data_IF_312191257465
#
_entry.id   IF_312191257465
#
_cell.length_a   1.000
_cell.length_b   1.000
_cell.length_c   1.000
_cell.angle_alpha   90.00
_cell.angle_beta   90.00
_cell.angle_gamma   90.00
#
_symmetry.space_group_name_H-M   'P 1'
#
loop_
_entity.id
_entity.type
_entity.pdbx_description
1 polymer ?
#
# COMPACT_ATOMS: atom_id res chain seq x y z
N UNK A 1 14.57 12.53 -11.37
CA UNK A 1 15.76 12.37 -10.08
C UNK A 1 15.34 13.03 -9.23
N UNK A 2 15.15 13.32 -7.99
CA UNK A 2 15.15 14.25 -6.92
C UNK A 2 16.57 14.51 -6.38
N UNK A 3 16.57 15.54 -6.45
CA UNK A 3 18.16 16.54 -5.76
C UNK A 3 17.89 16.98 -4.30
N UNK A 4 17.97 16.56 -2.67
CA UNK A 4 18.43 17.19 -1.66
C UNK A 4 19.44 18.11 -1.61
N UNK A 5 19.59 19.07 -1.96
CA UNK A 5 20.79 19.75 -1.81
C UNK A 5 19.99 21.72 -2.11
N UNK A 6 20.09 21.58 -0.34
CA UNK A 6 18.81 22.90 0.14
C UNK A 6 18.05 23.46 0.46
N UNK A 7 17.56 23.66 0.91
CA UNK A 7 16.09 24.51 1.86
C UNK A 7 14.83 24.55 0.86
N UNK A 8 15.03 24.29 -0.32
CA UNK A 8 13.79 23.96 -1.42
C UNK A 8 13.74 23.09 -2.13
N UNK A 9 12.56 22.49 -2.14
CA UNK A 9 12.42 21.46 -3.14
C UNK A 9 11.90 22.18 -4.62
N UNK A 10 12.98 22.08 -5.60
CA UNK A 10 12.69 22.48 -6.83
C UNK A 10 13.07 21.12 -7.44
N UNK A 11 12.05 21.35 -8.68
CA UNK A 11 12.34 20.61 -10.03
C UNK A 11 12.84 20.51 -10.74
N UNK A 12 14.17 20.37 -11.24
CA UNK A 12 14.95 20.11 -12.54
C UNK A 12 14.23 20.12 -13.43
N UNK A 13 14.08 21.61 -14.36
CA UNK A 13 13.51 21.56 -15.58
C UNK A 13 14.08 20.78 -16.98
N UNK A 14 15.21 19.94 -17.10
CA UNK A 14 15.87 19.17 -17.98
C UNK A 14 15.91 17.70 -18.03
N UNK A 15 14.85 17.20 -18.38
CA UNK A 15 14.72 15.77 -18.76
C UNK A 15 13.65 15.82 -19.56
N UNK A 16 14.02 16.42 -21.04
CA UNK A 16 13.50 16.16 -22.21
C UNK A 16 12.83 14.93 -22.05
N UNK A 17 10.96 15.15 -22.24
CA UNK A 17 10.00 14.12 -22.00
C UNK A 17 10.01 13.27 -23.55
N UNK A 18 11.05 11.96 -23.30
CA UNK A 18 11.22 11.03 -24.45
C UNK A 18 10.11 10.17 -24.09
N UNK A 19 8.83 10.47 -25.15
CA UNK A 19 8.47 9.44 -25.06
C UNK A 19 7.08 8.42 -24.80
N UNK A 20 6.28 9.56 -23.63
CA UNK A 20 4.77 9.01 -23.22
C UNK A 20 4.14 8.19 -24.58
N UNK A 21 4.03 6.84 -23.93
CA UNK A 21 3.81 6.08 -25.50
C UNK A 21 2.15 6.50 -25.93
N UNK A 22 1.86 7.33 -26.78
CA UNK A 22 0.77 7.55 -27.38
C UNK A 22 -0.84 7.21 -26.54
N UNK A 23 -1.31 7.93 -26.14
CA UNK A 23 -2.76 7.15 -25.70
C UNK A 23 -3.76 7.63 -26.67
N UNK A 24 -3.93 6.26 -27.81
CA UNK A 24 -4.82 6.11 -28.66
C UNK A 24 -5.90 6.34 -28.38
N UNK A 25 -6.66 7.08 -28.96
CA UNK A 25 -7.92 7.63 -28.92
C UNK A 25 -8.97 6.59 -28.86
N UNK A 26 -9.75 6.95 -28.16
CA UNK A 26 -10.89 5.90 -27.35
C UNK A 26 -10.58 4.70 -26.23
N UNK A 27 -10.36 5.25 -25.58
CA UNK A 27 -10.37 4.20 -24.45
C UNK A 27 -11.26 4.75 -23.06
N UNK A 28 -12.20 3.83 -22.36
CA UNK A 28 -13.19 4.44 -21.14
C UNK A 28 -11.79 4.34 -20.07
N UNK A 29 -12.29 5.87 -19.80
CA UNK A 29 -11.18 6.11 -18.56
C UNK A 29 -10.73 5.22 -17.83
N UNK A 30 -10.08 3.75 -17.51
CA UNK A 30 -9.65 3.13 -16.27
C UNK A 30 -9.29 4.22 -14.85
N UNK A 31 -9.89 4.02 -13.90
CA UNK A 31 -9.81 3.98 -12.37
C UNK A 31 -8.31 4.01 -11.83
N UNK A 32 -7.74 4.21 -11.13
CA UNK A 32 -7.05 4.21 -10.18
C UNK A 32 -6.92 3.34 -9.12
N UNK A 33 -6.14 2.29 -8.92
CA UNK A 33 -6.22 1.82 -7.57
C UNK A 33 -5.04 2.71 -6.55
N UNK A 34 -5.66 3.15 -5.30
CA UNK A 34 -4.24 3.81 -4.12
C UNK A 34 -4.55 3.04 -3.60
N UNK A 35 -2.98 2.65 -2.93
CA UNK A 35 -2.49 2.02 -2.07
C UNK A 35 -2.29 2.59 -0.93
N UNK A 36 -2.99 2.85 0.35
CA UNK A 36 -2.84 4.05 1.10
C UNK A 36 -2.65 3.35 2.61
N UNK A 37 -1.63 4.26 2.96
CA UNK A 37 -0.49 3.94 4.15
C UNK A 37 -1.86 4.74 5.55
N UNK A 38 -1.87 3.66 6.13
CA UNK A 38 -3.12 3.85 7.47
C UNK A 38 -2.56 3.93 8.88
N UNK A 39 -2.83 4.68 9.94
CA UNK A 39 -2.09 4.63 11.14
C UNK A 39 -1.81 3.75 11.87
N UNK A 40 -0.81 3.16 12.54
CA UNK A 40 0.23 2.58 13.20
C UNK A 40 0.39 2.52 14.74
N UNK A 41 -1.28 3.19 14.97
CA UNK A 41 -1.66 3.37 16.70
C UNK A 41 -2.13 4.67 17.13
N UNK A 42 -1.47 5.50 16.49
CA UNK A 42 -2.31 7.09 16.53
C UNK A 42 -2.46 7.14 15.45
N UNK A 43 -4.02 7.93 15.52
CA UNK A 43 -5.00 8.73 14.46
C UNK A 43 -4.18 9.65 13.56
N UNK A 44 -3.28 10.49 14.06
CA UNK A 44 -3.23 12.09 13.79
C UNK A 44 -1.56 11.44 13.04
N UNK A 45 -1.25 10.05 12.78
CA UNK A 45 0.02 9.91 11.69
C UNK A 45 -0.29 9.62 10.31
N UNK A 46 -1.59 9.71 10.40
CA UNK A 46 -2.15 9.80 8.75
C UNK A 46 -1.64 10.96 8.32
N UNK A 47 -1.30 10.41 6.86
CA UNK A 47 -1.08 11.85 6.01
C UNK A 47 -1.74 12.77 5.50
N UNK A 48 -1.85 13.95 4.97
CA UNK A 48 -2.92 14.89 4.51
C UNK A 48 -2.75 14.14 3.37
N UNK A 49 -1.90 13.44 2.37
CA UNK A 49 -2.33 13.32 1.04
C UNK A 49 -3.26 11.66 0.86
N UNK A 50 -3.22 10.76 2.27
CA UNK A 50 -3.81 9.97 2.11
C UNK A 50 -5.50 10.16 2.76
N UNK A 51 -5.74 11.67 3.14
CA UNK A 51 -6.86 11.97 3.31
C UNK A 51 -7.87 12.46 2.53
N UNK A 52 -6.91 13.29 1.58
CA UNK A 52 -7.35 13.54 0.57
C UNK A 52 -7.54 12.38 -0.72
N UNK A 53 -6.62 10.94 -0.73
CA UNK A 53 -7.02 9.90 -1.57
C UNK A 53 -8.08 9.38 -1.32
N UNK A 54 -8.83 9.09 0.01
CA UNK A 54 -9.51 8.56 0.95
C UNK A 54 -10.99 9.42 0.84
N UNK A 55 -11.24 10.45 0.34
CA UNK A 55 -12.08 11.46 0.18
C UNK A 55 -12.38 11.51 -1.25
N UNK A 56 -11.25 11.45 -2.13
CA UNK A 56 -12.13 11.50 -3.77
C UNK A 56 -12.22 10.36 -4.41
N UNK A 57 -11.63 8.84 -3.95
CA UNK A 57 -12.67 7.81 -4.40
C UNK A 57 -13.40 7.30 -4.15
N UNK A 58 -13.92 6.24 -5.00
CA UNK A 58 -14.89 5.66 -5.22
C UNK A 58 -15.81 5.42 -4.26
N UNK A 59 -14.59 3.99 -3.83
CA UNK A 59 -15.00 2.99 -2.78
C UNK A 59 -13.73 2.78 -2.39
N UNK A 60 -13.61 2.31 -1.21
CA UNK A 60 -12.50 1.79 0.02
C UNK A 60 -12.51 -0.11 -0.01
N UNK A 61 -11.31 -0.33 -0.54
CA UNK A 61 -10.86 -1.91 -0.22
C UNK A 61 -10.29 -2.09 1.13
N UNK A 62 -10.73 -3.28 1.73
CA UNK A 62 -9.98 -3.22 3.04
C UNK A 62 -9.82 -4.45 3.61
N UNK A 63 -9.22 -5.12 4.25
CA UNK A 63 -9.22 -6.42 5.13
C UNK A 63 -10.38 -6.30 6.10
N UNK A 64 -9.91 -5.46 7.56
CA UNK A 64 -11.00 -5.08 8.28
C UNK A 64 -12.00 -3.96 7.78
N UNK A 65 -13.47 -4.04 7.39
CA UNK A 65 -14.09 -3.17 7.16
C UNK A 65 -14.78 -2.48 8.10
N UNK A 66 -14.77 -2.45 9.58
CA UNK A 66 -15.35 -2.09 10.44
C UNK A 66 -13.70 -0.73 11.22
N UNK A 67 -12.84 -1.72 11.07
CA UNK A 67 -11.70 -0.82 10.90
C UNK A 67 -11.43 0.00 9.96
N UNK A 68 -11.56 -0.03 8.90
CA UNK A 68 -11.71 0.99 7.50
C UNK A 68 -12.71 2.52 8.24
N UNK A 69 -13.65 1.68 8.35
CA UNK A 69 -15.46 2.12 8.93
C UNK A 69 -14.67 3.40 10.14
N UNK A 70 -14.08 2.84 11.14
CA UNK A 70 -13.85 3.95 12.31
C UNK A 70 -12.58 4.49 11.99
N UNK A 71 -11.72 4.38 10.93
CA UNK A 71 -10.84 5.47 10.34
C UNK A 71 -11.44 6.33 9.48
N UNK A 72 -12.19 6.24 9.03
CA UNK A 72 -12.98 7.28 8.10
C UNK A 72 -13.96 8.17 8.35
N UNK A 73 -14.62 7.68 9.75
CA UNK A 73 -15.40 7.86 10.37
C UNK A 73 -14.61 9.63 10.93
N UNK A 74 -13.56 9.09 12.30
CA UNK A 74 -12.92 10.04 12.66
C UNK A 74 -12.28 11.05 12.07
N UNK A 75 -12.22 11.41 10.80
CA UNK A 75 -12.04 12.32 9.26
C UNK A 75 -13.33 12.65 8.85
N UNK A 76 -14.95 12.35 9.42
CA UNK A 76 -15.51 12.59 8.59
C UNK A 76 -16.02 12.38 7.09
N UNK A 77 -15.28 11.02 6.67
CA UNK A 77 -15.22 10.79 5.28
C UNK A 77 -15.94 9.48 5.22
N UNK A 78 -16.64 9.25 4.59
CA UNK A 78 -18.13 8.28 4.20
C UNK A 78 -17.97 7.59 2.89
N UNK A 79 -17.77 6.51 2.56
CA UNK A 79 -17.32 5.87 1.14
C UNK A 79 -18.17 4.06 1.57
N UNK A 80 -18.09 3.46 0.75
CA UNK A 80 -18.39 2.15 0.50
C UNK A 80 -17.39 1.86 0.73
N UNK A 81 -17.57 -0.18 1.59
CA UNK A 81 -16.57 -0.80 1.70
C UNK A 81 -16.65 -1.60 1.47
N UNK A 82 -15.68 -2.42 0.30
CA UNK A 82 -15.00 -3.52 -0.10
C UNK A 82 -14.37 -4.80 0.98
N UNK A 83 -14.74 -5.63 1.50
CA UNK A 83 -14.09 -6.69 2.24
C UNK A 83 -13.09 -7.44 1.49
N UNK A 84 -11.79 -7.37 1.63
CA UNK A 84 -11.07 -8.21 1.00
C UNK A 84 -9.74 -8.54 1.64
N UNK A 85 -9.81 -10.09 1.23
CA UNK A 85 -9.17 -10.90 2.07
C UNK A 85 -8.25 -11.80 1.12
N UNK A 86 -6.68 -11.97 1.20
CA UNK A 86 -6.16 -13.17 0.52
C UNK A 86 -5.87 -14.21 1.06
N UNK A 87 -7.08 -14.92 1.98
CA UNK A 87 -6.90 -16.56 1.99
C UNK A 87 -7.99 -17.12 1.56
N UNK A 88 -7.79 -18.42 1.50
CA UNK A 88 -8.88 -19.42 0.57
C UNK A 88 -8.87 -19.23 -1.04
N UNK A 89 -9.79 -20.02 -1.28
CA UNK A 89 -9.87 -20.14 -2.82
C UNK A 89 -10.55 -18.67 -3.56
N UNK A 90 -11.09 -18.22 -2.58
CA UNK A 90 -11.97 -17.21 -3.18
C UNK A 90 -11.51 -15.68 -3.71
N UNK A 91 -10.12 -15.75 -2.81
CA UNK A 91 -10.03 -14.48 -3.44
C UNK A 91 -9.51 -13.93 -5.31
N UNK A 92 -9.20 -14.94 -5.62
CA UNK A 92 -8.95 -14.48 -6.84
C UNK A 92 -10.30 -13.96 -7.77
N UNK A 93 -11.19 -14.49 -7.24
CA UNK A 93 -13.06 -14.02 -7.76
C UNK A 93 -13.24 -12.61 -7.11
N UNK A 94 -12.96 -12.36 -5.86
CA UNK A 94 -13.25 -11.07 -5.58
C UNK A 94 -11.85 -10.11 -5.99
N UNK A 95 -10.28 -10.20 -6.13
CA UNK A 95 -9.59 -9.76 -7.13
C UNK A 95 -10.33 -8.97 -8.50
N UNK A 96 -10.80 -10.28 -9.22
CA UNK A 96 -11.27 -9.89 -10.75
C UNK A 96 -12.67 -9.04 -10.37
N UNK A 97 -12.95 -9.19 -9.94
CA UNK A 97 -14.18 -8.17 -9.51
C UNK A 97 -14.26 -6.84 -8.72
N UNK A 98 -13.19 -6.68 -8.43
CA UNK A 98 -12.18 -5.44 -8.38
C UNK A 98 -11.82 -4.69 -8.71
N UNK A 99 -10.80 -5.40 -9.75
CA UNK A 99 -10.28 -4.97 -11.12
C UNK A 99 -11.45 -4.76 -12.41
N UNK A 100 -12.55 -5.13 -12.21
CA UNK A 100 -13.72 -4.25 -13.38
C UNK A 100 -14.05 -3.18 -12.85
N UNK A 101 -14.59 -3.16 -11.75
CA UNK A 101 -14.77 -1.99 -10.99
C UNK A 101 -14.03 -0.84 -11.50
N UNK A 102 -12.06 -0.92 -11.56
CA UNK A 102 -11.29 -0.18 -12.08
C UNK A 102 -11.28 0.03 -12.95
N UNK A 103 -11.67 -1.35 -14.17
CA UNK A 103 -11.57 -1.09 -15.72
C UNK A 103 -12.77 -0.30 -15.92
N UNK A 104 -14.02 0.22 -15.29
CA UNK A 104 -15.06 0.94 -15.55
C UNK A 104 -14.96 2.57 -14.75
N UNK A 105 -13.77 2.64 -14.76
CA UNK A 105 -13.49 3.74 -14.41
C UNK A 105 -13.50 4.48 -13.27
N UNK A 106 -14.00 3.40 -11.65
CA UNK A 106 -13.82 3.95 -10.98
C UNK A 106 -12.82 3.75 -9.94
N UNK A 107 -12.07 4.92 -9.23
CA UNK A 107 -10.60 5.19 -8.52
C UNK A 107 -11.21 4.18 -7.33
N UNK A 108 -10.33 3.32 -6.70
CA UNK A 108 -10.25 2.79 -5.16
C UNK A 108 -9.00 3.06 -4.45
N UNK A 109 -9.18 3.04 -3.01
CA UNK A 109 -8.28 3.14 -2.08
C UNK A 109 -8.33 1.56 -1.59
N UNK A 110 -7.26 1.23 -1.79
CA UNK A 110 -6.74 0.23 -0.97
C UNK A 110 -6.16 0.02 0.93
N UNK A 111 -6.59 -0.49 1.69
CA UNK A 111 -5.98 -0.05 2.82
C UNK A 111 -5.98 -1.23 3.96
N UNK A 112 -4.94 -1.69 4.76
CA UNK A 112 -4.74 -1.77 5.37
C UNK A 112 -5.52 -1.44 7.02
N UNK A 113 -5.44 -2.75 8.11
CA UNK A 113 -6.01 -2.41 9.61
C UNK A 113 -4.54 -1.56 10.24
N UNK A 114 -3.51 -1.70 9.67
CA UNK A 114 -2.61 -1.08 10.41
C UNK A 114 -1.57 -0.60 9.25
N UNK A 115 -0.44 0.61 8.98
CA UNK A 115 0.57 0.38 8.08
C UNK A 115 0.29 0.78 6.26
N UNK A 116 1.09 0.18 5.88
CA UNK A 116 0.90 -0.04 4.18
C UNK A 116 0.39 -1.45 3.91
N UNK A 117 -0.67 -1.43 3.09
CA UNK A 117 -1.51 -2.41 2.61
C UNK A 117 -0.20 -3.63 1.77
N UNK A 118 -0.24 -5.21 1.98
CA UNK A 118 0.54 -5.44 0.83
C UNK A 118 2.09 -6.17 1.42
N UNK A 119 2.28 -5.27 2.83
CA UNK A 119 3.39 -5.66 3.39
C UNK A 119 3.15 -6.71 4.34
N UNK A 120 3.19 -7.73 3.89
CA UNK A 120 2.73 -8.88 5.28
C UNK A 120 1.07 -8.35 5.59
N UNK A 121 0.38 -8.09 5.08
CA UNK A 121 -1.12 -7.64 4.88
C UNK A 121 -1.70 -8.00 3.57
N UNK A 122 -2.96 -8.63 3.37
CA UNK A 122 -3.33 -8.47 1.77
C UNK A 122 -3.47 -7.42 1.09
N UNK A 123 -2.96 -7.91 -0.27
CA UNK A 123 -3.26 -6.60 -1.06
C UNK A 123 -1.69 -7.09 -2.52
N UNK A 124 -0.80 -7.82 -2.55
CA UNK A 124 0.45 -8.35 -2.88
C UNK A 124 -0.81 -8.78 -4.76
N UNK A 125 -1.99 -10.00 -4.51
CA UNK A 125 -2.54 -10.87 -5.38
C UNK A 125 -3.35 -9.55 -6.03
N UNK A 126 -4.01 -8.44 -5.80
CA UNK A 126 -4.96 -7.09 -6.44
C UNK A 126 -3.89 -6.41 -6.80
N UNK A 127 -2.85 -5.90 -6.56
CA UNK A 127 -1.59 -5.21 -7.26
C UNK A 127 -1.06 -6.24 -8.31
N UNK A 128 -1.18 -6.80 -8.58
CA UNK A 128 -0.20 -7.91 -9.53
C UNK A 128 -1.56 -7.99 -10.61
N UNK A 129 -3.09 -8.20 -10.00
CA UNK A 129 -3.62 -8.11 -11.18
C UNK A 129 -4.18 -6.95 -11.90
N UNK A 130 -3.68 -5.98 -10.85
CA UNK A 130 -3.96 -4.75 -11.76
C UNK A 130 -2.73 -4.36 -12.86
N UNK A 131 -1.41 -4.70 -12.18
CA UNK A 131 -0.21 -4.39 -12.92
C UNK A 131 -0.64 -5.55 -14.67
N UNK A 132 -0.74 -6.96 -14.39
CA UNK A 132 -1.40 -7.88 -15.46
C UNK A 132 -2.80 -7.17 -16.01
N UNK A 133 -3.23 -6.48 -15.76
CA UNK A 133 -4.11 -5.07 -16.69
C UNK A 133 -3.97 -3.84 -17.03
N UNK A 134 -2.70 -4.01 -16.82
CA UNK A 134 -2.71 -2.42 -16.65
C UNK A 134 -3.38 -1.44 -16.59
N UNK A 135 -4.05 -1.95 -14.93
CA UNK A 135 -4.23 -0.64 -14.40
C UNK A 135 -3.50 0.57 -13.60
N UNK A 136 -4.03 1.60 -13.51
CA UNK A 136 -2.69 2.50 -12.87
C UNK A 136 -2.67 2.36 -11.43
N UNK A 137 -1.70 2.71 -10.73
CA UNK A 137 -1.46 2.33 -9.74
C UNK A 137 -1.06 3.59 -9.13
N UNK A 138 -1.01 4.28 -7.82
CA UNK A 138 -0.57 4.84 -7.26
C UNK A 138 -0.49 4.59 -5.76
N UNK A 139 0.50 5.23 -4.72
CA UNK A 139 0.99 4.68 -3.76
C UNK A 139 0.64 6.60 -2.88
N UNK A 140 -0.18 6.42 -1.79
CA UNK A 140 -0.06 6.98 -0.76
C UNK A 140 0.65 6.66 0.36
N UNK A 141 1.94 7.24 0.71
CA UNK A 141 2.98 6.59 1.55
C UNK A 141 2.65 7.51 3.02
N UNK A 142 2.75 6.20 4.10
CA UNK A 142 2.52 7.05 5.25
C UNK A 142 3.27 5.96 6.43
N UNK A 143 2.92 5.78 7.51
CA UNK A 143 3.65 5.25 9.13
C UNK A 143 3.61 4.03 8.63
N UNK A 144 5.11 3.37 8.57
CA UNK A 144 5.53 1.99 9.02
C UNK A 144 5.59 1.57 10.16
N UNK A 145 5.72 0.49 10.49
CA UNK A 145 6.17 -0.26 11.76
C UNK A 145 7.87 -0.32 11.80
N UNK A 146 7.87 -1.21 10.56
CA UNK A 146 9.01 -1.61 10.46
C UNK A 146 9.90 -0.11 10.69
N UNK A 147 9.96 0.38 9.52
CA UNK A 147 10.72 2.10 9.94
C UNK A 147 10.65 2.55 11.27
N UNK A 148 9.57 2.55 11.86
CA UNK A 148 9.88 2.92 13.50
C UNK A 148 10.38 2.27 14.70
N UNK A 149 10.13 0.72 14.19
CA UNK A 149 10.51 0.20 15.07
C UNK A 149 12.20 -0.51 14.66
N UNK A 150 12.89 0.04 13.22
CA UNK A 150 14.13 0.06 13.37
C UNK A 150 14.76 1.11 13.46
N UNK A 151 14.64 2.37 13.40
CA UNK A 151 14.99 3.89 13.82
C UNK A 151 14.78 3.68 15.42
N UNK A 152 13.82 3.36 16.16
CA UNK A 152 13.68 3.06 17.79
C UNK A 152 14.57 2.05 18.61
N UNK A 153 15.30 1.14 17.56
CA UNK A 153 16.26 -0.10 17.80
C UNK A 153 17.35 0.77 18.23
N UNK A 154 18.10 1.23 18.23
CA UNK A 154 19.34 1.76 17.87
C UNK A 154 20.64 1.12 17.07
N UNK A 155 20.03 0.24 16.33
CA UNK A 155 21.01 -0.80 15.69
C UNK A 155 21.65 0.18 14.15
N UNK A 156 22.64 -0.02 13.40
CA UNK A 156 22.48 0.10 12.35
C UNK A 156 21.40 -0.15 10.95
N UNK A 157 20.50 0.97 10.56
CA UNK A 157 19.67 0.31 9.32
C UNK A 157 19.77 0.85 8.26
N UNK A 158 21.21 1.30 7.98
CA UNK A 158 21.23 1.20 6.46
C UNK A 158 21.12 0.18 5.98
N UNK A 159 21.20 -1.23 5.96
CA UNK A 159 20.86 -2.48 5.47
C UNK A 159 19.80 -3.10 6.47
N UNK A 160 19.10 -3.29 6.28
CA UNK A 160 18.00 -4.44 7.17
C UNK A 160 17.33 -5.43 5.94
N UNK A 161 17.16 -6.24 7.05
CA UNK A 161 16.29 -7.77 6.27
C UNK A 161 14.59 -7.66 7.04
N UNK A 162 13.88 -7.63 6.12
CA UNK A 162 12.19 -7.89 6.91
C UNK A 162 11.81 -9.02 6.46
N UNK A 163 12.08 -10.07 7.55
CA UNK A 163 11.17 -11.71 7.03
C UNK A 163 9.92 -11.87 7.59
N UNK A 164 9.43 -10.96 7.68
CA UNK A 164 8.06 -10.24 8.11
C UNK A 164 7.68 -11.41 9.56
N UNK A 165 6.34 -11.81 9.70
CA UNK A 165 6.01 -12.81 11.24
C UNK A 165 6.43 -14.36 10.88
N UNK A 166 7.61 -14.30 11.93
CA UNK A 166 8.08 -15.81 12.42
C UNK A 166 6.69 -16.53 12.53
N UNK A 167 6.82 -17.96 12.34
CA UNK A 167 5.92 -19.03 12.18
C UNK A 167 5.61 -19.16 13.55
N UNK A 168 4.33 -19.68 13.51
CA UNK A 168 3.55 -20.04 15.35
C UNK A 168 4.11 -21.12 16.03
N UNK A 169 4.38 -21.75 15.19
CA UNK A 169 5.04 -23.85 15.43
C UNK A 169 6.58 -23.40 15.81
N UNK A 170 6.93 -23.56 17.23
CA UNK A 170 8.14 -23.46 17.75
C UNK A 170 9.01 -24.32 17.28
N UNK A 171 8.84 -25.46 16.34
CA UNK A 171 10.26 -26.13 15.84
C UNK A 171 10.20 -25.12 14.53
N UNK A 172 9.53 -24.89 13.78
CA UNK A 172 9.62 -23.75 12.66
C UNK A 172 9.94 -22.53 13.27
N UNK A 173 9.76 -21.98 13.61
CA UNK A 173 10.34 -20.35 14.24
C UNK A 173 11.61 -20.97 14.90
N UNK A 174 12.25 -21.85 14.99
CA UNK A 174 13.62 -22.26 15.58
C UNK A 174 14.50 -22.18 14.65
N UNK A 175 14.19 -22.83 13.52
CA UNK A 175 14.74 -22.83 12.39
C UNK A 175 15.06 -21.86 11.55
N UNK A 176 13.58 -21.04 11.66
CA UNK A 176 13.83 -19.61 10.75
C UNK A 176 15.06 -18.76 11.63
N UNK A 177 14.63 -18.83 12.60
CA UNK A 177 16.10 -18.20 13.55
C UNK A 177 17.14 -18.73 13.54
N UNK A 178 17.64 -19.71 13.39
CA UNK A 178 18.82 -20.26 13.39
C UNK A 178 19.45 -20.10 12.14
N UNK A 179 18.48 -19.96 10.75
CA UNK A 179 18.70 -19.30 9.49
C UNK A 179 19.22 -18.28 9.69
N UNK A 180 18.82 -16.87 10.77
CA UNK A 180 18.80 -15.36 10.93
C UNK A 180 20.84 -15.33 11.14
N UNK A 181 21.00 -16.30 12.23
CA UNK A 181 22.31 -16.38 12.85
C UNK A 181 23.38 -16.06 12.10
N UNK A 182 23.34 -15.96 10.95
CA UNK A 182 24.56 -16.16 9.90
C UNK A 182 24.31 -14.63 9.23
N UNK A 183 22.92 -13.96 9.19
CA UNK A 183 22.73 -12.53 8.70
C UNK A 183 23.26 -11.73 9.48
N UNK A 184 24.10 -10.31 8.57
CA UNK A 184 24.70 -9.58 9.11
C UNK A 184 24.16 -8.02 9.19
N UNK A 185 23.01 -8.20 8.02
CA UNK A 185 21.93 -6.47 8.26
C UNK A 185 21.07 -6.71 9.53
N UNK A 186 20.93 -6.00 9.75
CA UNK A 186 19.55 -5.47 11.15
C UNK A 186 18.35 -6.36 10.38
#
# INVERSE_FOLDING_TARGET
>A
VWNFKGNAMKRSSSVEDEGAPNRGERGEKTGTLFLVSTPIGNLKDITLRALEVLSRVDLVVAEDPEAARRLLSAYGISKPIISYHEQGERWQKKADKISRILLEGKSLALVSEAGTPGLSDPGYGLVRRCLELHIPLEVAPGPSVILSALVMSGIPANKFVFEGFLPRGRAQRRRTLEGLKKERRT
#
